data_IF_555794346621
#
_entry.id   IF_555794346621
#
_cell.length_a   1.000
_cell.length_b   1.000
_cell.length_c   1.000
_cell.angle_alpha   90.00
_cell.angle_beta   90.00
_cell.angle_gamma   90.00
#
_symmetry.space_group_name_H-M   'P 1'
#
loop_
_entity.id
_entity.type
_entity.pdbx_description
1 polymer ?
#
# COMPACT_ATOMS: atom_id res chain seq x y z
N UNK A 1 14.97 15.24 22.31
CA UNK A 1 14.24 16.85 23.18
C UNK A 1 14.99 17.63 23.93
N UNK A 2 16.35 17.29 23.94
CA UNK A 2 17.12 18.46 24.37
C UNK A 2 17.89 19.35 23.24
N UNK A 3 18.11 18.81 21.75
CA UNK A 3 18.28 19.06 20.48
C UNK A 3 17.00 19.95 19.65
N UNK A 4 16.27 20.18 20.25
CA UNK A 4 14.65 20.60 19.95
C UNK A 4 14.06 21.80 20.76
N UNK A 5 14.63 21.72 21.93
CA UNK A 5 14.56 23.60 22.81
C UNK A 5 15.69 24.20 22.70
N UNK A 6 16.70 23.83 22.00
CA UNK A 6 17.96 24.49 21.40
C UNK A 6 17.65 25.28 19.99
N UNK A 7 17.09 24.81 19.61
CA UNK A 7 16.81 24.86 18.15
C UNK A 7 15.12 26.20 18.31
N UNK A 8 14.43 25.75 19.34
CA UNK A 8 13.75 27.15 19.40
C UNK A 8 13.88 27.73 20.21
N UNK A 9 14.98 27.63 21.60
CA UNK A 9 15.71 29.51 21.87
C UNK A 9 16.41 29.82 20.76
N UNK A 10 17.31 29.54 19.45
CA UNK A 10 17.86 30.07 18.82
C UNK A 10 17.11 30.46 17.57
N UNK A 11 16.31 29.85 17.24
CA UNK A 11 15.72 30.41 15.84
C UNK A 11 14.48 30.75 16.43
N UNK A 12 13.41 31.20 17.28
CA UNK A 12 12.12 31.66 17.04
C UNK A 12 10.99 31.17 16.51
N UNK A 13 11.96 30.27 15.71
CA UNK A 13 10.86 29.52 14.33
C UNK A 13 10.28 27.71 14.97
N UNK A 14 9.01 27.78 15.51
CA UNK A 14 8.41 27.14 15.97
C UNK A 14 6.77 27.57 15.67
N UNK A 15 5.87 26.38 14.78
CA UNK A 15 4.63 26.68 14.62
C UNK A 15 4.13 27.03 15.89
N UNK A 16 3.86 28.35 16.08
CA UNK A 16 3.31 28.86 17.96
C UNK A 16 2.14 27.96 18.52
N UNK A 17 1.21 27.68 17.54
CA UNK A 17 0.26 27.03 17.70
C UNK A 17 -0.27 25.56 18.33
N UNK A 18 1.12 24.86 17.72
CA UNK A 18 0.73 23.65 18.42
C UNK A 18 2.12 23.31 19.63
N UNK A 19 2.55 24.30 20.59
CA UNK A 19 3.37 23.99 21.28
C UNK A 19 2.51 24.17 22.57
N UNK A 20 3.36 22.90 22.81
CA UNK A 20 2.73 22.37 24.60
C UNK A 20 2.69 23.85 25.60
N UNK A 21 1.79 24.15 26.40
CA UNK A 21 1.80 25.17 27.70
C UNK A 21 3.25 24.95 28.22
N UNK A 22 3.71 23.58 28.84
CA UNK A 22 4.82 23.77 29.55
C UNK A 22 6.31 23.72 28.59
N UNK A 23 6.41 23.45 27.07
CA UNK A 23 7.16 23.86 26.32
C UNK A 23 7.27 25.31 25.84
N UNK A 24 6.29 26.32 26.09
CA UNK A 24 6.20 27.19 25.89
C UNK A 24 6.97 28.17 27.19
N UNK A 25 6.24 27.53 28.48
CA UNK A 25 7.11 27.75 29.32
C UNK A 25 8.94 27.31 29.80
N UNK A 26 9.40 26.65 28.76
CA UNK A 26 10.74 26.07 28.42
C UNK A 26 10.97 25.13 29.49
N UNK A 27 9.87 24.57 29.74
CA UNK A 27 9.77 23.01 30.46
C UNK A 27 9.58 22.31 29.38
N UNK A 28 10.21 21.83 28.58
CA UNK A 28 9.92 20.29 27.64
C UNK A 28 9.52 19.14 28.17
N UNK A 29 8.64 18.46 28.03
CA UNK A 29 8.69 17.06 28.10
C UNK A 29 8.63 16.10 27.18
N UNK A 30 8.47 14.54 27.42
CA UNK A 30 8.11 13.69 26.21
C UNK A 30 6.92 13.92 26.16
N UNK A 31 5.49 14.10 26.66
CA UNK A 31 4.66 14.37 27.12
C UNK A 31 4.26 16.12 26.02
N UNK A 32 5.00 16.79 25.92
CA UNK A 32 4.81 17.94 24.98
C UNK A 32 4.74 17.56 23.41
N UNK A 33 5.44 16.70 22.81
CA UNK A 33 5.29 15.81 21.94
C UNK A 33 3.53 15.03 21.59
N UNK A 34 3.65 14.64 22.77
CA UNK A 34 1.88 13.89 22.39
C UNK A 34 0.68 15.12 22.25
N UNK A 35 1.40 15.82 22.99
CA UNK A 35 0.21 16.99 22.95
C UNK A 35 0.15 17.79 21.94
N UNK A 36 1.71 18.44 21.23
CA UNK A 36 1.33 18.81 19.61
C UNK A 36 0.88 17.66 18.58
N UNK A 37 1.05 16.59 18.81
CA UNK A 37 0.36 14.82 18.00
C UNK A 37 -1.20 15.63 18.33
N UNK A 38 -1.48 15.32 19.49
CA UNK A 38 -3.11 15.71 19.90
C UNK A 38 -3.55 16.86 18.87
N UNK A 39 -3.18 17.85 18.86
CA UNK A 39 -3.51 19.42 18.07
C UNK A 39 -3.61 18.75 16.95
N UNK A 40 -2.67 18.80 16.13
CA UNK A 40 -2.34 18.11 14.86
C UNK A 40 -3.49 17.71 14.34
N UNK A 41 -3.74 16.37 15.23
CA UNK A 41 -4.91 15.10 14.83
C UNK A 41 -6.24 15.88 15.00
N UNK A 42 -6.62 16.58 16.21
CA UNK A 42 -7.90 16.95 16.15
C UNK A 42 -8.16 17.83 15.38
N UNK A 43 -6.93 18.98 14.84
CA UNK A 43 -7.33 19.66 13.48
C UNK A 43 -7.77 19.36 12.32
N UNK A 44 -6.95 17.99 12.10
CA UNK A 44 -6.73 17.24 10.76
C UNK A 44 -8.28 16.69 10.81
N UNK A 45 -9.10 16.18 11.60
CA UNK A 45 -10.59 15.68 11.59
C UNK A 45 -11.39 16.66 12.33
N UNK A 46 -11.47 17.76 12.79
CA UNK A 46 -12.42 18.86 13.28
C UNK A 46 -12.50 19.90 11.54
N UNK A 47 -11.48 19.70 11.27
CA UNK A 47 -10.72 21.20 10.66
C UNK A 47 -10.41 22.41 11.51
N UNK A 48 -10.50 22.36 12.21
CA UNK A 48 -10.22 23.76 13.45
C UNK A 48 -8.87 23.46 14.25
N UNK A 49 -8.55 24.58 14.69
CA UNK A 49 -7.35 24.37 15.55
C UNK A 49 -7.93 24.81 16.95
N UNK A 50 -7.80 23.74 17.49
CA UNK A 50 -8.26 24.25 19.13
C UNK A 50 -7.23 25.38 19.86
N UNK A 51 -7.77 26.42 20.46
CA UNK A 51 -7.14 27.66 20.67
C UNK A 51 -7.34 27.81 21.85
N UNK A 52 -6.05 28.12 23.02
CA UNK A 52 -6.39 28.32 24.57
C UNK A 52 -7.65 29.08 25.23
N UNK A 53 -8.24 28.16 26.06
CA UNK A 53 -7.63 27.56 27.36
C UNK A 53 -7.72 26.00 27.06
N UNK A 54 -8.18 25.24 26.32
CA UNK A 54 -8.23 24.15 25.46
C UNK A 54 -9.13 23.45 26.50
N UNK A 55 -10.98 24.30 26.06
CA UNK A 55 -11.66 23.88 27.17
C UNK A 55 -12.83 22.95 26.85
N UNK A 56 -13.30 21.55 26.74
CA UNK A 56 -13.81 20.80 26.09
C UNK A 56 -15.59 21.03 26.43
N UNK A 57 -16.53 21.44 25.25
CA UNK A 57 -16.00 20.58 24.00
C UNK A 57 -15.36 21.89 22.82
N UNK A 58 -13.59 21.53 22.56
CA UNK A 58 -12.61 22.48 21.55
C UNK A 58 -13.93 22.54 20.39
N UNK A 59 -13.32 24.04 19.76
CA UNK A 59 -13.85 24.30 18.64
C UNK A 59 -14.01 23.06 17.58
N UNK A 60 -14.77 23.41 16.56
CA UNK A 60 -15.50 22.37 15.90
C UNK A 60 -15.57 20.74 16.01
N UNK A 61 -16.07 20.39 17.30
CA UNK A 61 -15.89 19.30 18.29
C UNK A 61 -17.07 18.39 17.59
N UNK A 62 -18.30 19.23 16.62
CA UNK A 62 -19.26 18.03 16.21
C UNK A 62 -18.50 17.63 15.31
N UNK A 63 -18.00 18.45 14.38
CA UNK A 63 -17.34 17.61 12.79
C UNK A 63 -16.31 17.04 13.76
N UNK A 64 -15.44 17.14 14.64
CA UNK A 64 -15.08 15.76 15.03
C UNK A 64 -15.55 13.96 15.18
N UNK A 65 -16.74 14.19 15.78
CA UNK A 65 -17.64 13.35 16.52
C UNK A 65 -18.21 12.97 15.20
N UNK A 66 -18.65 13.55 14.20
CA UNK A 66 -19.15 13.20 13.22
C UNK A 66 -18.54 12.28 12.29
N UNK A 67 -17.10 12.27 12.24
CA UNK A 67 -15.76 11.94 11.47
C UNK A 67 -15.00 10.42 12.35
N UNK A 68 -15.50 10.90 13.58
CA UNK A 68 -14.00 9.65 14.38
C UNK A 68 -15.11 9.02 15.38
N UNK A 69 -14.97 8.24 15.65
CA UNK A 69 -15.43 7.14 16.67
C UNK A 69 -15.12 7.88 18.04
N UNK A 70 -15.85 7.26 19.19
CA UNK A 70 -15.98 7.94 19.86
C UNK A 70 -14.32 7.48 20.91
N UNK A 71 -14.22 6.41 20.87
CA UNK A 71 -13.04 5.96 21.98
C UNK A 71 -11.69 6.63 21.04
N UNK A 72 -11.56 6.96 19.28
CA UNK A 72 -10.69 7.77 19.00
C UNK A 72 -10.27 9.26 19.57
N UNK A 73 -11.60 9.69 19.97
CA UNK A 73 -12.03 11.10 20.60
C UNK A 73 -11.47 11.11 22.25
N UNK A 74 -11.54 9.68 22.85
CA UNK A 74 -10.85 10.24 24.30
C UNK A 74 -9.33 9.63 23.90
N UNK A 75 -8.53 9.09 23.20
CA UNK A 75 -7.26 9.03 23.12
C UNK A 75 -6.88 10.91 22.88
N UNK A 76 -7.60 11.63 22.14
CA UNK A 76 -7.43 13.00 21.48
C UNK A 76 -7.64 13.59 22.45
N UNK A 77 -8.71 13.49 23.47
CA UNK A 77 -9.10 14.15 24.66
C UNK A 77 -7.52 14.12 25.76
N UNK A 78 -7.37 12.83 25.77
CA UNK A 78 -6.14 12.35 26.79
C UNK A 78 -4.75 12.95 25.96
N UNK A 79 -4.42 13.34 25.19
CA UNK A 79 -3.68 13.79 24.83
C UNK A 79 -3.68 15.12 24.41
N UNK A 80 -4.28 15.83 24.58
CA UNK A 80 -4.52 17.23 24.85
C UNK A 80 -4.93 17.77 26.46
N UNK A 81 -4.42 16.94 27.06
CA UNK A 81 -4.85 17.71 28.56
C UNK A 81 -3.56 18.09 29.11
N UNK A 82 -3.69 19.39 29.68
CA UNK A 82 -3.14 20.82 30.17
C UNK A 82 -2.16 19.99 31.12
N UNK A 83 -2.61 18.69 31.91
CA UNK A 83 -1.76 18.85 32.82
C UNK A 83 -0.68 17.43 32.45
N UNK A 84 0.53 17.52 31.86
CA UNK A 84 0.97 16.69 31.42
C UNK A 84 1.44 15.16 31.56
N UNK A 85 1.07 15.39 33.49
CA UNK A 85 0.88 13.89 34.12
C UNK A 85 -0.40 13.07 33.23
N UNK A 86 -1.44 13.90 32.88
CA UNK A 86 -2.08 13.18 32.55
C UNK A 86 -2.54 12.26 31.38
N UNK A 87 -1.45 12.94 30.42
CA UNK A 87 -1.60 12.39 29.07
C UNK A 87 -0.72 11.38 28.79
N UNK A 88 -0.38 10.96 27.90
CA UNK A 88 0.42 9.54 27.41
C UNK A 88 2.26 9.79 27.65
N UNK A 89 2.89 8.85 28.77
CA UNK A 89 3.56 9.31 28.58
C UNK A 89 4.68 9.44 28.03
N UNK A 90 4.43 9.11 26.24
CA UNK A 90 5.46 9.50 25.14
C UNK A 90 4.16 8.93 24.32
N UNK A 91 4.73 9.24 23.03
CA UNK A 91 4.32 9.33 21.77
C UNK A 91 3.85 7.49 21.14
N UNK A 92 4.89 6.59 21.58
CA UNK A 92 4.90 5.09 21.40
C UNK A 92 3.50 4.78 22.48
N UNK A 93 3.26 4.86 23.60
CA UNK A 93 1.55 4.71 24.56
C UNK A 93 0.53 5.05 23.83
N UNK A 94 1.08 6.66 23.11
CA UNK A 94 -0.40 6.93 22.04
C UNK A 94 -0.43 6.25 21.68
N UNK A 95 0.12 5.88 20.52
CA UNK A 95 0.40 4.73 19.36
C UNK A 95 -0.52 3.21 20.06
N UNK A 96 0.38 3.02 20.98
CA UNK A 96 0.03 1.46 21.05
C UNK A 96 -1.32 1.55 21.50
N UNK A 97 -2.13 2.81 22.17
CA UNK A 97 -3.38 3.12 22.45
C UNK A 97 -4.58 2.98 20.95
N UNK A 98 -4.22 3.80 20.49
CA UNK A 98 -4.74 4.01 19.01
C UNK A 98 -4.25 2.62 17.91
N UNK A 99 -3.71 2.16 18.43
CA UNK A 99 -3.61 0.64 17.32
C UNK A 99 -4.66 -0.63 18.06
N UNK A 100 -4.61 -0.35 19.50
CA UNK A 100 -5.59 -1.40 20.41
C UNK A 100 -7.09 -0.91 19.82
N UNK A 101 -7.41 0.32 19.96
CA UNK A 101 -8.70 1.07 19.90
C UNK A 101 -8.95 0.41 18.28
N UNK A 102 -7.85 0.71 17.24
CA UNK A 102 -8.08 0.68 15.84
C UNK A 102 -8.59 -1.28 15.63
N UNK A 103 -7.33 -1.93 16.41
CA UNK A 103 -7.12 -3.48 16.30
C UNK A 103 -8.84 -4.44 16.89
N UNK A 104 -9.75 -3.59 18.12
CA UNK A 104 -11.03 -3.87 18.33
C UNK A 104 -11.79 -3.29 17.84
N UNK A 105 -12.00 -2.30 17.15
CA UNK A 105 -12.76 -1.92 15.88
C UNK A 105 -12.96 -3.22 14.60
N UNK A 106 -11.40 -3.55 14.06
CA UNK A 106 -11.34 -4.88 13.39
C UNK A 106 -11.79 -5.72 13.82
N UNK A 107 -11.60 -6.02 14.61
CA UNK A 107 -12.75 -7.10 15.44
C UNK A 107 -14.02 -7.22 15.46
N UNK A 108 -14.74 -6.18 16.13
CA UNK A 108 -16.07 -5.58 15.79
C UNK A 108 -16.97 -5.42 14.25
N UNK A 109 -16.35 -5.07 13.21
CA UNK A 109 -16.51 -5.29 11.99
C UNK A 109 -16.40 -6.22 11.33
N UNK A 110 -16.35 -7.81 12.40
CA UNK A 110 -16.19 -8.50 11.74
C UNK A 110 -17.59 -8.66 12.30
N UNK A 111 -18.98 -9.30 11.95
CA UNK A 111 -19.78 -9.58 12.17
C UNK A 111 -19.86 -10.52 12.87
N UNK A 112 -19.89 -10.77 13.99
CA UNK A 112 -19.97 -12.16 15.24
C UNK A 112 -21.36 -12.73 14.30
N UNK A 113 -20.63 -14.04 13.57
CA UNK A 113 -21.99 -14.54 12.90
C UNK A 113 -23.23 -14.92 14.01
N UNK A 114 -24.34 -14.09 14.07
CA UNK A 114 -25.47 -14.29 14.35
C UNK A 114 -25.43 -15.62 13.74
N UNK A 115 -26.00 -17.13 14.71
CA UNK A 115 -25.99 -18.36 14.72
C UNK A 115 -26.97 -18.32 13.29
N UNK A 116 -26.49 -18.38 12.12
CA UNK A 116 -27.26 -18.30 10.47
C UNK A 116 -26.20 -18.46 9.62
N UNK A 117 -26.32 -20.01 9.61
CA UNK A 117 -26.09 -21.01 8.21
C UNK A 117 -24.61 -19.73 7.37
N UNK A 118 -23.59 -20.68 7.87
CA UNK A 118 -22.24 -20.25 6.82
C UNK A 118 -22.35 -19.48 5.35
N UNK A 119 -22.92 -18.64 5.26
CA UNK A 119 -22.97 -18.38 3.58
C UNK A 119 -21.95 -18.71 3.13
N UNK A 120 -21.42 -19.72 2.48
CA UNK A 120 -20.56 -20.51 1.78
C UNK A 120 -19.75 -19.31 0.91
N UNK A 121 -18.42 -19.61 0.81
CA UNK A 121 -17.63 -18.40 -0.40
C UNK A 121 -18.54 -18.37 -1.56
N UNK A 122 -18.55 -16.92 -1.54
CA UNK A 122 -19.87 -16.50 -2.78
C UNK A 122 -18.99 -17.10 -4.04
N UNK A 123 -20.07 -17.41 -5.42
CA UNK A 123 -19.19 -17.72 -6.49
C UNK A 123 -18.11 -17.27 -6.96
N UNK A 124 -18.05 -15.99 -6.93
CA UNK A 124 -17.39 -15.39 -6.99
C UNK A 124 -15.32 -15.65 -6.10
N UNK A 125 -15.77 -15.75 -5.52
CA UNK A 125 -14.30 -16.10 -4.44
C UNK A 125 -14.14 -17.70 -4.62
N UNK A 126 -14.78 -18.45 -4.70
CA UNK A 126 -14.57 -19.41 -5.47
C UNK A 126 -13.91 -19.63 -6.67
N UNK A 127 -14.50 -18.96 -7.73
CA UNK A 127 -13.70 -18.67 -9.30
C UNK A 127 -12.57 -18.01 -9.00
N UNK A 128 -12.19 -17.48 -7.49
CA UNK A 128 -10.42 -17.21 -7.61
C UNK A 128 -9.85 -17.84 -7.03
N UNK A 129 -10.37 -18.83 -6.51
CA UNK A 129 -9.80 -19.72 -5.96
C UNK A 129 -8.99 -20.84 -6.28
N UNK A 130 -10.09 -21.12 -7.69
CA UNK A 130 -9.68 -21.84 -8.95
C UNK A 130 -9.14 -21.53 -9.67
N UNK A 131 -9.43 -20.34 -10.18
CA UNK A 131 -8.15 -19.34 -11.12
C UNK A 131 -6.71 -19.65 -10.50
N UNK A 132 -6.58 -19.32 -9.04
CA UNK A 132 -5.44 -19.24 -8.53
C UNK A 132 -4.78 -20.91 -8.08
N UNK A 133 -5.49 -21.39 -7.90
CA UNK A 133 -5.14 -23.18 -7.39
C UNK A 133 -4.42 -23.45 -9.29
N UNK A 134 -5.60 -22.87 -10.44
CA UNK A 134 -4.89 -23.34 -11.99
C UNK A 134 -3.51 -22.71 -12.58
N UNK A 135 -3.37 -21.51 -11.49
CA UNK A 135 -2.51 -20.60 -12.39
C UNK A 135 -1.56 -19.76 -11.28
N UNK A 136 -1.27 -20.03 -9.95
CA UNK A 136 -1.09 -19.17 -8.67
C UNK A 136 1.07 -19.46 -9.55
N UNK A 137 1.61 -20.87 -9.63
CA UNK A 137 2.44 -20.81 -9.80
C UNK A 137 3.07 -20.31 -11.05
N UNK A 138 2.49 -19.95 -12.26
CA UNK A 138 3.15 -19.52 -13.37
C UNK A 138 2.48 -17.71 -13.10
N UNK A 139 1.87 -17.43 -12.82
CA UNK A 139 1.30 -16.22 -12.25
C UNK A 139 2.03 -14.79 -11.17
N UNK A 140 2.09 -15.98 -9.91
CA UNK A 140 2.32 -15.73 -8.51
C UNK A 140 1.25 -14.26 -8.39
N UNK A 141 0.12 -15.03 -8.34
CA UNK A 141 -0.80 -13.92 -7.84
C UNK A 141 -1.13 -13.29 -6.64
N UNK A 142 -0.90 -13.09 -5.75
CA UNK A 142 -0.66 -12.36 -4.47
C UNK A 142 -0.82 -11.27 -4.14
N UNK A 143 -1.15 -10.57 -5.19
CA UNK A 143 -1.50 -9.26 -4.69
C UNK A 143 -3.06 -9.14 -4.95
N UNK A 144 -3.68 -8.60 -4.71
CA UNK A 144 -5.31 -8.07 -4.42
C UNK A 144 -5.72 -6.74 -5.56
N UNK A 145 -6.43 -6.66 -6.26
CA UNK A 145 -7.12 -5.49 -7.34
C UNK A 145 -7.45 -4.76 -6.32
N UNK A 146 -7.16 -3.42 -6.33
CA UNK A 146 -7.63 -2.15 -5.33
C UNK A 146 -9.23 -2.01 -5.54
N UNK A 147 -9.48 -2.08 -6.59
CA UNK A 147 -11.06 -1.27 -6.89
C UNK A 147 -11.70 -2.77 -6.61
N UNK A 148 -11.34 -4.33 -6.37
CA UNK A 148 -12.71 -5.50 -6.56
C UNK A 148 -11.88 -6.28 -6.25
N UNK A 149 -10.60 -6.50 -5.37
CA UNK A 149 -10.27 -7.37 -4.55
C UNK A 149 -9.67 -8.82 -4.78
N UNK A 150 -9.98 -8.52 -6.70
CA UNK A 150 -9.56 -10.21 -6.70
C UNK A 150 -8.35 -10.26 -7.63
N UNK A 151 -7.28 -11.27 -7.25
CA UNK A 151 -6.27 -11.59 -7.08
C UNK A 151 -5.78 -11.29 -8.56
N UNK A 152 -4.35 -10.33 -8.24
CA UNK A 152 -3.42 -10.10 -9.38
C UNK A 152 -2.55 -10.57 -8.93
N UNK A 153 -1.16 -10.50 -10.13
CA UNK A 153 0.10 -10.62 -10.11
C UNK A 153 0.65 -9.36 -10.72
N UNK A 154 1.99 -8.99 -10.19
CA UNK A 154 2.97 -8.40 -10.29
C UNK A 154 3.20 -7.60 -11.65
N UNK A 155 3.31 -8.60 -13.14
CA UNK A 155 2.78 -9.02 -14.18
C UNK A 155 1.92 -7.91 -14.85
N UNK A 156 1.08 -8.04 -14.15
CA UNK A 156 -0.26 -7.77 -15.05
C UNK A 156 -0.51 -6.23 -15.00
N UNK A 157 -0.65 -5.81 -16.29
CA UNK A 157 -1.28 -4.20 -16.30
C UNK A 157 -2.37 -3.74 -16.26
N UNK A 158 -3.27 -4.30 -16.42
CA UNK A 158 -4.79 -4.36 -15.77
C UNK A 158 -5.45 -5.43 -15.10
N UNK A 159 -6.17 -5.41 -14.19
CA UNK A 159 -7.20 -6.37 -13.75
C UNK A 159 -7.88 -7.20 -14.22
N UNK A 160 -7.80 -8.16 -14.58
CA UNK A 160 -8.96 -9.33 -15.48
C UNK A 160 -10.15 -9.25 -15.19
N UNK A 161 -10.39 -9.30 -13.82
CA UNK A 161 -11.52 -9.39 -13.74
C UNK A 161 -12.25 -8.13 -13.58
N UNK A 162 -11.67 -6.68 -13.28
CA UNK A 162 -12.72 -5.18 -13.28
C UNK A 162 -11.66 -4.60 -14.16
N UNK A 163 -10.95 -4.48 -15.07
CA UNK A 163 -10.45 -3.98 -15.97
C UNK A 163 -9.87 -2.77 -15.56
N UNK A 164 -9.67 -2.26 -14.13
CA UNK A 164 -9.48 -1.51 -13.72
C UNK A 164 -7.60 -1.44 -14.29
N UNK A 165 -6.82 -0.36 -14.43
CA UNK A 165 -5.21 0.06 -14.36
C UNK A 165 -4.39 -0.05 -13.39
N UNK A 166 -3.59 -0.31 -13.58
CA UNK A 166 -2.07 -1.32 -12.79
C UNK A 166 -2.61 -1.14 -11.39
N UNK A 167 -3.22 -2.54 -11.47
CA UNK A 167 -4.29 -3.10 -10.23
C UNK A 167 -3.46 -3.36 -8.66
N UNK A 168 -1.73 -3.80 -8.90
CA UNK A 168 -1.23 -3.54 -7.86
C UNK A 168 -0.14 -3.04 -7.58
N UNK A 169 -0.30 -2.62 -6.29
CA UNK A 169 1.19 -2.01 -5.93
C UNK A 169 2.29 -2.67 -4.84
N UNK A 170 3.13 -2.16 -5.04
CA UNK A 170 4.38 -2.85 -4.78
C UNK A 170 4.84 -3.38 -3.35
N UNK A 171 4.11 -2.75 -2.24
CA UNK A 171 4.02 -2.99 -1.13
C UNK A 171 4.53 -4.36 -0.24
N UNK A 172 3.69 -5.64 -1.11
CA UNK A 172 4.09 -7.14 -0.75
C UNK A 172 4.75 -7.73 -1.81
N UNK A 173 5.78 -7.36 -2.54
CA UNK A 173 6.40 -7.55 -3.45
C UNK A 173 7.93 -8.60 -2.90
N UNK A 174 8.16 -9.46 -3.68
CA UNK A 174 8.75 -10.52 -3.13
C UNK A 174 10.69 -9.79 -3.73
N UNK A 175 10.23 -8.95 -4.35
CA UNK A 175 12.04 -8.30 -4.45
C UNK A 175 12.70 -7.27 -4.26
N UNK A 176 13.81 -6.90 -3.83
CA UNK A 176 14.63 -6.37 -3.04
C UNK A 176 14.20 -5.21 -3.01
N UNK A 177 13.73 -4.87 -4.58
CA UNK A 177 13.19 -3.35 -4.88
C UNK A 177 12.29 -2.69 -4.98
N UNK A 178 11.99 -1.48 -5.69
CA UNK A 178 10.69 -0.83 -6.30
C UNK A 178 10.78 0.03 -7.31
N UNK A 179 10.33 -0.28 -8.80
CA UNK A 179 10.45 0.96 -9.47
C UNK A 179 9.60 1.97 -9.36
N UNK A 180 10.44 2.80 -9.64
CA UNK A 180 10.19 4.56 -8.99
C UNK A 180 9.22 5.01 -9.63
N UNK A 181 8.88 4.75 -10.87
CA UNK A 181 7.53 5.09 -11.79
C UNK A 181 6.53 4.17 -11.41
N UNK A 182 6.42 2.79 -11.31
CA UNK A 182 5.40 1.70 -11.65
C UNK A 182 4.76 1.08 -10.07
N UNK A 183 5.79 1.48 -9.26
CA UNK A 183 6.28 0.69 -7.56
C UNK A 183 6.03 -0.55 -7.58
N UNK A 184 5.84 -1.26 -8.61
CA UNK A 184 6.28 -2.80 -8.77
C UNK A 184 8.20 -3.30 -8.14
N UNK A 185 7.48 -4.50 -7.84
CA UNK A 185 8.88 -4.51 -7.60
C UNK A 185 9.98 -5.43 -8.74
N UNK A 186 11.53 -5.11 -8.46
CA UNK A 186 12.41 -5.35 -9.50
C UNK A 186 13.50 -5.63 -8.72
N UNK A 187 14.37 -6.57 -9.24
CA UNK A 187 15.79 -6.90 -8.56
C UNK A 187 16.66 -6.02 -8.91
N UNK A 188 17.77 -6.27 -7.85
CA UNK A 188 18.82 -5.19 -8.02
C UNK A 188 20.31 -5.33 -8.80
N UNK A 189 19.47 -6.21 -9.93
CA UNK A 189 20.80 -7.15 -10.35
C UNK A 189 19.68 -6.59 -11.83
N UNK A 190 19.19 -6.03 -12.14
CA UNK A 190 18.48 -5.23 -13.06
C UNK A 190 18.53 -3.63 -13.42
N UNK A 191 18.94 -3.48 -14.71
CA UNK A 191 18.87 -2.04 -15.21
C UNK A 191 17.72 -1.00 -15.95
N UNK A 192 16.83 -2.17 -15.83
CA UNK A 192 15.37 -1.43 -16.42
C UNK A 192 14.56 -2.05 -15.70
N UNK A 193 13.18 -1.30 -15.29
CA UNK A 193 12.14 -2.10 -15.36
C UNK A 193 11.33 -2.94 -16.46
N UNK A 194 11.15 -4.28 -16.30
CA UNK A 194 10.39 -4.31 -17.40
C UNK A 194 9.33 -4.79 -17.55
N UNK A 195 8.49 -4.16 -16.92
CA UNK A 195 6.68 -4.09 -16.17
C UNK A 195 6.50 -2.56 -17.30
N UNK A 196 7.25 -1.11 -17.02
CA UNK A 196 6.51 -0.46 -17.28
C UNK A 196 7.53 0.83 -18.29
N UNK A 197 8.56 0.22 -18.65
CA UNK A 197 9.80 0.52 -19.30
C UNK A 197 10.69 1.94 -18.86
N UNK A 198 10.60 2.14 -17.41
CA UNK A 198 10.96 2.95 -16.42
C UNK A 198 12.52 3.43 -16.92
N UNK A 199 12.61 4.12 -15.79
CA UNK A 199 14.62 4.69 -15.53
C UNK A 199 15.45 3.95 -15.53
N UNK A 200 16.56 3.97 -16.09
CA UNK A 200 17.75 3.16 -15.99
C UNK A 200 17.42 3.14 -14.08
N UNK A 201 17.86 2.18 -13.46
CA UNK A 201 18.45 2.13 -12.13
C UNK A 201 19.73 1.71 -11.69
N UNK A 202 20.27 2.19 -11.10
CA UNK A 202 21.68 2.61 -10.54
C UNK A 202 22.05 1.38 -10.17
N UNK A 203 22.94 0.36 -10.84
CA UNK A 203 23.21 -0.78 -10.32
C UNK A 203 24.02 -0.92 -8.78
N UNK A 204 23.37 -1.59 -8.13
CA UNK A 204 23.94 -1.22 -6.54
C UNK A 204 24.55 -2.97 -6.46
N UNK A 205 24.98 -3.65 -7.16
CA UNK A 205 25.79 -4.63 -7.60
C UNK A 205 25.62 -5.17 -8.66
N UNK A 206 26.94 -5.92 -9.55
CA UNK A 206 27.15 -6.28 -10.36
C UNK A 206 26.97 -7.69 -10.80
N UNK A 207 26.89 -8.19 -9.52
CA UNK A 207 26.36 -9.68 -9.02
C UNK A 207 25.10 -10.04 -10.03
N UNK A 208 24.87 -11.10 -10.87
CA UNK A 208 23.64 -11.51 -11.24
C UNK A 208 23.07 -12.80 -10.33
N UNK A 209 21.89 -12.47 -9.61
CA UNK A 209 21.01 -13.65 -9.42
C UNK A 209 20.41 -14.47 -9.62
N UNK A 210 20.86 -15.63 -9.98
CA UNK A 210 20.47 -16.85 -10.78
C UNK A 210 18.40 -16.63 -9.57
N UNK A 211 17.42 -17.22 -11.06
CA UNK A 211 16.37 -17.36 -10.30
C UNK A 211 15.53 -18.05 -11.34
N UNK A 212 14.77 -19.35 -10.25
CA UNK A 212 13.66 -20.17 -10.97
C UNK A 212 12.54 -20.21 -11.70
N UNK A 213 12.20 -18.21 -12.05
CA UNK A 213 10.74 -18.20 -12.91
C UNK A 213 11.62 -17.23 -14.10
N UNK A 214 13.19 -17.38 -14.21
CA UNK A 214 13.41 -17.40 -15.39
C UNK A 214 13.71 -18.61 -16.29
N UNK A 215 12.73 -18.24 -17.36
CA UNK A 215 11.80 -19.25 -18.55
C UNK A 215 12.48 -18.88 -19.70
N UNK A 216 13.25 -17.40 -20.06
CA UNK A 216 13.19 -16.96 -21.84
C UNK A 216 14.43 -16.47 -21.48
N UNK A 217 15.20 -16.15 -22.70
CA UNK A 217 16.45 -15.33 -22.92
C UNK A 217 15.85 -14.18 -23.91
N UNK A 218 16.53 -13.14 -23.55
CA UNK A 218 16.53 -11.72 -24.76
C UNK A 218 16.24 -11.68 -25.85
N UNK A 219 15.70 -11.91 -26.88
CA UNK A 219 15.97 -11.87 -28.07
C UNK A 219 17.02 -10.54 -29.10
N UNK A 220 17.13 -9.56 -28.31
CA UNK A 220 18.69 -8.61 -28.56
C UNK A 220 19.56 -10.35 -28.77
N UNK A 221 20.17 -10.52 -29.86
CA UNK A 221 21.34 -10.97 -29.64
C UNK A 221 22.95 -10.42 -28.99
N UNK A 222 22.96 -9.39 -29.00
CA UNK A 222 23.70 -8.90 -28.23
C UNK A 222 23.61 -8.76 -26.52
N UNK A 223 22.54 -9.27 -26.60
CA UNK A 223 21.87 -8.88 -24.89
C UNK A 223 21.81 -10.44 -24.13
N UNK A 224 20.79 -11.51 -24.55
CA UNK A 224 20.68 -13.03 -24.05
C UNK A 224 20.55 -12.95 -23.03
N UNK A 225 19.98 -11.56 -22.09
CA UNK A 225 19.58 -11.22 -20.70
C UNK A 225 18.49 -12.11 -20.59
N UNK A 226 18.57 -13.00 -19.04
CA UNK A 226 17.36 -13.73 -18.88
C UNK A 226 16.35 -13.31 -18.44
N UNK A 227 14.76 -13.93 -18.77
CA UNK A 227 13.66 -13.40 -18.76
C UNK A 227 12.68 -13.93 -17.70
N UNK A 228 12.21 -13.60 -17.28
CA UNK A 228 10.51 -14.04 -16.21
C UNK A 228 9.12 -13.84 -16.81
N UNK A 229 8.65 -14.35 -17.05
CA UNK A 229 7.21 -14.89 -17.64
C UNK A 229 6.65 -13.41 -17.86
N UNK A 230 5.93 -12.81 -18.55
CA UNK A 230 4.87 -12.05 -18.79
C UNK A 230 5.88 -10.59 -18.79
N UNK A 231 7.37 -10.68 -18.50
CA UNK A 231 7.97 -9.51 -19.11
C UNK A 231 7.88 -8.89 -20.05
N UNK A 232 7.66 -7.09 -20.11
CA UNK A 232 7.14 -6.49 -21.56
C UNK A 232 8.60 -6.14 -21.98
N UNK A 233 9.29 -5.74 -21.07
CA UNK A 233 10.83 -5.20 -21.73
C UNK A 233 12.02 -5.80 -21.03
N UNK A 234 12.27 -6.35 -21.46
CA UNK A 234 14.43 -6.95 -21.08
C UNK A 234 14.60 -5.72 -19.80
N UNK A 235 15.08 -6.15 -18.80
CA UNK A 235 15.71 -5.52 -17.75
C UNK A 235 17.11 -5.46 -17.91
N UNK A 236 17.89 -5.65 -18.97
CA UNK A 236 19.31 -5.53 -18.91
C UNK A 236 19.36 -4.49 -20.35
N UNK A 237 18.47 -4.57 -21.39
CA UNK A 237 18.79 -4.12 -22.39
C UNK A 237 17.57 -3.33 -22.72
N UNK A 238 16.84 -3.18 -22.12
CA UNK A 238 15.17 -2.44 -22.51
C UNK A 238 14.55 -2.59 -23.78
N UNK A 239 15.13 -3.91 -24.33
CA UNK A 239 14.54 -4.46 -25.61
C UNK A 239 13.04 -4.42 -25.66
N UNK A 240 12.07 -4.05 -26.12
CA UNK A 240 10.69 -4.32 -26.29
C UNK A 240 10.35 -5.97 -26.20
N UNK A 241 10.11 -6.81 -25.49
CA UNK A 241 9.44 -8.27 -25.94
C UNK A 241 8.66 -8.60 -26.68
N UNK A 242 9.28 -8.89 -28.44
CA UNK A 242 8.02 -8.75 -29.32
C UNK A 242 7.31 -10.64 -29.32
N UNK A 243 7.45 -11.76 -28.72
CA UNK A 243 7.83 -12.53 -28.30
C UNK A 243 6.40 -12.72 -27.49
N UNK A 244 5.33 -13.31 -27.59
CA UNK A 244 3.89 -13.26 -27.27
C UNK A 244 3.98 -14.34 -25.86
N UNK A 245 3.89 -13.72 -24.87
CA UNK A 245 3.90 -15.19 -23.71
C UNK A 245 2.60 -15.97 -23.90
N UNK A 246 3.11 -17.27 -23.74
CA UNK A 246 1.73 -18.59 -23.47
C UNK A 246 1.58 -18.05 -21.97
N UNK A 247 0.37 -18.52 -21.49
CA UNK A 247 -0.27 -19.09 -20.05
C UNK A 247 -0.48 -20.78 -20.49
N UNK A 248 0.68 -21.09 -19.45
CA UNK A 248 0.43 -22.66 -19.50
C UNK A 248 -0.86 -23.23 -18.76
N UNK A 249 -1.45 -24.11 -19.49
CA UNK A 249 -2.66 -25.09 -19.13
C UNK A 249 -4.19 -23.76 -19.49
N UNK A 250 -3.74 -23.02 -20.72
CA UNK A 250 -4.70 -22.14 -21.32
C UNK A 250 -4.05 -22.63 -22.92
N UNK A 251 -5.17 -22.73 -23.83
CA UNK A 251 -4.95 -22.53 -25.07
C UNK A 251 -5.65 -21.31 -25.70
N UNK A 252 -6.12 -20.71 -24.80
CA UNK A 252 -6.51 -19.11 -25.51
C UNK A 252 -5.50 -18.05 -25.41
N UNK A 253 -5.49 -17.08 -26.42
CA UNK A 253 -4.77 -15.85 -26.51
C UNK A 253 -5.65 -14.59 -26.51
N UNK A 254 -5.06 -13.67 -26.63
CA UNK A 254 -6.33 -12.43 -26.22
C UNK A 254 -5.74 -12.02 -28.01
N UNK A 255 -6.88 -11.68 -28.51
CA UNK A 255 -7.16 -10.70 -30.29
C UNK A 255 -6.19 -9.74 -29.90
N UNK A 256 -6.25 -8.81 -29.32
CA UNK A 256 -5.18 -7.62 -29.47
C UNK A 256 -3.66 -7.85 -29.43
N UNK A 257 -3.40 -8.81 -28.16
CA UNK A 257 -2.07 -8.75 -27.57
C UNK A 257 -1.35 -9.97 -27.69
N UNK A 258 -2.25 -10.96 -28.66
CA UNK A 258 -1.60 -11.90 -28.63
C UNK A 258 -1.19 -12.79 -27.44
N UNK A 259 -1.27 -12.16 -26.54
CA UNK A 259 -0.11 -13.23 -25.06
C UNK A 259 -1.74 -14.05 -24.54
N UNK A 260 -1.09 -15.30 -23.55
CA UNK A 260 -1.48 -16.10 -22.98
C UNK A 260 -2.45 -15.42 -22.32
N UNK A 261 -4.41 -15.71 -22.13
CA UNK A 261 -5.05 -15.51 -21.58
C UNK A 261 -5.94 -16.76 -20.80
N UNK A 262 -6.14 -16.58 -19.39
CA UNK A 262 -7.63 -17.02 -18.58
C UNK A 262 -8.40 -17.23 -19.42
N UNK A 263 -9.19 -17.40 -20.51
CA UNK A 263 -10.48 -17.19 -21.01
C UNK A 263 -11.91 -17.47 -20.31
N UNK A 264 -11.41 -18.34 -19.21
CA UNK A 264 -12.68 -18.87 -18.34
C UNK A 264 -12.81 -18.44 -17.33
N UNK A 265 -11.57 -17.66 -16.63
CA UNK A 265 -11.63 -16.65 -15.60
C UNK A 265 -11.66 -15.40 -15.94
N UNK A 266 -11.30 -14.72 -17.19
CA UNK A 266 -10.78 -13.13 -17.06
C UNK A 266 -11.94 -13.02 -17.93
N UNK A 267 -12.50 -11.87 -17.53
CA UNK A 267 -13.31 -10.39 -17.79
C UNK A 267 -12.69 -9.60 -19.22
N UNK A 268 -11.11 -9.26 -18.65
CA UNK A 268 -10.32 -8.36 -19.49
C UNK A 268 -9.04 -9.41 -19.26
N UNK A 269 -8.33 -8.80 -21.03
CA UNK A 269 -6.97 -9.38 -21.17
C UNK A 269 -6.15 -8.45 -19.86
N UNK A 270 -5.66 -9.39 -18.91
CA UNK A 270 -4.02 -8.51 -17.50
C UNK A 270 -2.96 -7.65 -18.45
N UNK A 271 -3.19 -8.09 -19.50
CA UNK A 271 -2.01 -7.83 -20.77
C UNK A 271 -2.23 -6.18 -21.12
N UNK A 272 -3.36 -6.19 -22.27
CA UNK A 272 -3.62 -5.18 -22.66
C UNK A 272 -5.14 -4.20 -22.04
N UNK A 273 -5.81 -5.08 -21.25
CA UNK A 273 -7.09 -4.49 -20.86
C UNK A 273 -8.42 -4.78 -21.95
N UNK A 274 -7.96 -5.29 -23.16
CA UNK A 274 -9.28 -5.60 -24.15
C UNK A 274 -10.38 -6.30 -23.73
N UNK A 275 -11.27 -6.20 -23.79
CA UNK A 275 -12.15 -7.15 -22.87
C UNK A 275 -12.52 -9.14 -23.38
N UNK A 276 -12.02 -9.35 -22.46
CA UNK A 276 -12.14 -11.21 -22.94
C UNK A 276 -13.68 -11.35 -23.75
N UNK A 277 -14.50 -11.60 -24.94
CA UNK A 277 -15.27 -12.17 -25.35
C UNK A 277 -15.68 -13.30 -24.63
N UNK A 278 -16.63 -13.93 -24.34
CA UNK A 278 -16.92 -15.77 -23.81
C UNK A 278 -18.11 -15.43 -24.81
N UNK A 279 -17.18 -16.32 -26.05
CA UNK A 279 -18.31 -17.25 -26.89
C UNK A 279 -18.88 -18.30 -26.30
#
# INVERSE_FOLDING_TARGET
>A
AKRCVRTLKASGSGTIDYIAPEQAMGRPKFQSDVFSMGLVLYRLFSGKLPEWPFEWPLAGYDKLQARVRPELVDVLKKAIQLDPSKRYRNAVAMQADYERIHSHARKQKRPRARNGTRRGPSWRQMQWREFQRKYKKQLDTRHHCRRCEGPVAESMQACPWCGFDNPSRGSETRMPAHCPRCERGVKNDWDYCPWCYGPGFVEESVRRYPDKRYTAKCSNARCGGPLMPFMRYCPHCRAKIRRPWKLRGSRHSCKACNWGIARDYWNYCAWCREPVRRE
#
